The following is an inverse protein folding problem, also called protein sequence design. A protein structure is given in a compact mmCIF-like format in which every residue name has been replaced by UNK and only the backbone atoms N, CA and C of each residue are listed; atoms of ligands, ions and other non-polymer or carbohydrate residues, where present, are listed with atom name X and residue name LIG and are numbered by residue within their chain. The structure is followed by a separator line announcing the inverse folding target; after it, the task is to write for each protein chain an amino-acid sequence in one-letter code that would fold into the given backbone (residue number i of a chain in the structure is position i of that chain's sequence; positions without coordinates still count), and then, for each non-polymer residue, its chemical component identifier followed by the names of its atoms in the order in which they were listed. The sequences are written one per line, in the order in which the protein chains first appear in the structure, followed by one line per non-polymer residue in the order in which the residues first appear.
data_IF_569787651062
#
_entry.id   IF_569787651062
#
_cell.length_a   1.000
_cell.length_b   1.000
_cell.length_c   1.000
_cell.angle_alpha   90.00
_cell.angle_beta   90.00
_cell.angle_gamma   90.00
#
_symmetry.space_group_name_H-M   'P 1'
#
loop_
_entity.id
_entity.type
_entity.pdbx_description
1 polymer ?
#
# COMPACT_ATOMS: atom_id res chain seq x y z
N UNK A 1 15.85 -4.36 -4.11
CA UNK A 1 16.37 -2.88 -4.72
C UNK A 1 16.55 -2.32 -3.79
N UNK A 2 17.07 -1.21 -2.95
CA UNK A 2 17.41 0.04 -2.26
C UNK A 2 18.01 0.95 -2.36
N UNK A 3 17.78 2.00 -2.02
CA UNK A 3 18.82 3.20 -2.02
C UNK A 3 19.61 3.27 -1.40
N UNK A 4 20.34 4.17 -1.26
CA UNK A 4 21.61 4.56 -0.28
C UNK A 4 21.11 4.88 1.25
N UNK A 5 20.03 5.05 0.92
CA UNK A 5 19.75 5.15 3.14
C UNK A 5 19.13 3.98 3.58
N UNK A 6 19.10 2.79 2.54
CA UNK A 6 18.82 1.47 2.84
C UNK A 6 17.65 1.38 3.00
N UNK A 7 16.23 2.09 2.06
CA UNK A 7 15.01 2.17 2.24
C UNK A 7 14.91 1.24 0.86
N UNK A 8 13.67 0.36 0.93
CA UNK A 8 13.52 -0.40 -0.19
C UNK A 8 12.83 0.50 -1.07
N UNK A 9 13.53 -0.05 -2.67
CA UNK A 9 12.89 1.05 -3.61
C UNK A 9 12.15 0.20 -4.52
N UNK A 10 12.62 -1.31 -4.63
CA UNK A 10 11.79 -2.44 -5.29
C UNK A 10 11.66 -3.89 -5.08
N UNK A 11 11.31 -4.99 -5.45
CA UNK A 11 10.88 -5.97 -5.14
C UNK A 11 10.74 -6.46 -6.42
N UNK A 12 11.17 -8.13 -6.98
CA UNK A 12 10.80 -8.67 -7.89
C UNK A 12 10.80 -9.80 -7.35
N UNK A 13 9.98 -10.73 -8.40
CA UNK A 13 9.67 -12.02 -8.25
C UNK A 13 9.72 -12.59 -9.72
N UNK A 14 10.61 -13.39 -9.96
CA UNK A 14 10.83 -14.01 -11.57
C UNK A 14 10.23 -15.01 -11.97
N UNK A 15 9.42 -15.76 -10.89
CA UNK A 15 8.67 -16.99 -10.90
C UNK A 15 7.31 -16.94 -11.42
N UNK A 16 6.66 -14.92 -10.75
CA UNK A 16 5.48 -15.08 -11.05
C UNK A 16 6.12 -13.62 -12.08
N UNK A 17 7.03 -13.35 -12.60
CA UNK A 17 7.34 -11.79 -13.48
C UNK A 17 6.52 -10.65 -12.88
N UNK A 18 6.87 -10.79 -11.71
CA UNK A 18 6.20 -9.33 -10.73
C UNK A 18 7.36 -8.71 -10.43
N UNK A 19 6.85 -7.22 -10.14
CA UNK A 19 7.94 -5.93 -10.16
C UNK A 19 7.13 -5.12 -9.08
N UNK A 20 7.28 -4.53 -8.06
CA UNK A 20 6.80 -3.26 -7.30
C UNK A 20 8.36 -2.22 -7.17
N UNK A 21 7.57 -1.31 -7.03
CA UNK A 21 8.49 -0.24 -7.27
C UNK A 21 7.90 0.91 -6.16
N UNK A 22 8.65 1.01 -5.41
CA UNK A 22 8.59 1.89 -4.30
C UNK A 22 9.15 3.93 -4.19
N UNK A 23 8.41 4.63 -4.38
CA UNK A 23 8.55 6.20 -4.21
C UNK A 23 8.26 6.14 -2.70
N UNK A 24 9.37 6.89 -2.28
CA UNK A 24 9.52 7.54 -0.67
C UNK A 24 9.28 9.18 -0.75
N UNK A 25 8.63 9.84 0.48
CA UNK A 25 8.50 11.05 0.30
C UNK A 25 8.81 11.22 2.41
N UNK A 26 10.44 11.53 2.16
CA UNK A 26 10.98 11.88 3.81
C UNK A 26 11.20 10.13 4.03
N UNK A 27 10.60 10.13 4.94
CA UNK A 27 10.04 8.57 5.68
C UNK A 27 9.11 7.73 5.18
N UNK A 28 8.29 8.60 4.40
CA UNK A 28 6.77 7.47 4.05
C UNK A 28 6.96 7.01 2.60
N UNK A 29 6.39 5.72 2.33
CA UNK A 29 6.08 5.61 1.71
C UNK A 29 4.85 6.16 0.99
N UNK A 30 5.10 7.28 -0.28
CA UNK A 30 4.64 8.14 -1.06
C UNK A 30 3.58 7.10 -1.84
N UNK A 31 4.69 6.41 -3.40
CA UNK A 31 3.49 5.51 -4.00
C UNK A 31 4.26 4.36 -4.01
N UNK A 32 3.78 3.01 -4.77
CA UNK A 32 3.95 1.96 -5.27
C UNK A 32 3.15 1.82 -6.41
N UNK A 33 3.85 1.01 -7.14
CA UNK A 33 3.66 0.61 -8.41
C UNK A 33 3.56 -0.63 -8.79
N UNK A 34 2.88 -1.55 -9.17
CA UNK A 34 2.86 -2.89 -9.10
C UNK A 34 2.42 -3.35 -10.92
N UNK A 35 3.88 -3.51 -11.43
CA UNK A 35 3.79 -4.76 -12.62
C UNK A 35 4.10 -5.79 -12.50
N UNK A 36 2.95 -6.65 -13.52
CA UNK A 36 3.17 -7.66 -13.88
C UNK A 36 3.34 -7.85 -15.76
N UNK A 37 4.80 -8.64 -16.33
CA UNK A 37 5.74 -8.99 -17.41
C UNK A 37 5.76 -7.93 -18.17
N UNK A 38 6.63 -6.36 -17.21
CA UNK A 38 6.72 -5.14 -17.23
C UNK A 38 5.29 -4.16 -17.51
N UNK A 39 4.59 -4.65 -17.68
CA UNK A 39 2.96 -3.27 -17.67
C UNK A 39 2.81 -3.33 -16.00
N UNK A 40 2.55 -2.46 -16.20
CA UNK A 40 1.96 -1.24 -14.58
C UNK A 40 1.03 -1.81 -14.69
N UNK A 41 -0.06 -2.42 -13.55
CA UNK A 41 -1.50 -3.77 -13.26
C UNK A 41 -2.26 -2.29 -12.35
N UNK A 42 -1.09 -2.02 -11.47
CA UNK A 42 -1.63 -1.19 -10.57
C UNK A 42 -0.73 -0.39 -9.86
N UNK A 43 -1.53 0.59 -9.18
CA UNK A 43 -0.40 2.27 -8.85
C UNK A 43 -1.26 2.34 -7.47
N UNK A 44 -0.91 2.73 -6.14
CA UNK A 44 -1.23 3.23 -5.22
C UNK A 44 -0.55 4.45 -4.68
N UNK A 45 -1.25 5.43 -3.67
CA UNK A 45 -0.43 6.15 -3.49
C UNK A 45 -1.34 6.50 -1.93
N UNK A 46 -0.08 6.72 -1.08
CA UNK A 46 -0.08 6.54 0.58
C UNK A 46 -0.29 8.36 1.22
N UNK A 47 -1.46 8.47 2.07
CA UNK A 47 -1.17 9.99 2.20
C UNK A 47 -1.22 9.71 3.98
N UNK A 48 -0.10 9.84 4.81
CA UNK A 48 0.18 9.94 6.09
C UNK A 48 -0.05 10.76 6.83
N UNK A 49 -0.17 11.36 8.15
CA UNK A 49 -0.15 12.41 9.19
C UNK A 49 0.07 11.60 9.73
N UNK A 50 2.05 12.33 10.27
CA UNK A 50 3.07 11.61 10.98
C UNK A 50 3.51 9.81 10.47
N UNK A 51 2.84 9.27 11.50
CA UNK A 51 2.74 7.70 11.26
C UNK A 51 1.36 7.32 10.77
N UNK A 52 0.53 7.87 11.01
CA UNK A 52 -0.82 7.09 10.74
C UNK A 52 -1.20 7.19 9.01
N UNK A 53 -1.58 6.53 8.54
CA UNK A 53 -2.15 6.15 6.86
C UNK A 53 -3.43 6.67 7.12
N UNK A 54 -3.86 7.56 6.47
CA UNK A 54 -5.09 7.94 6.32
C UNK A 54 -5.80 7.91 5.11
N UNK A 55 -5.32 7.80 4.22
CA UNK A 55 -5.93 7.62 2.61
C UNK A 55 -4.90 6.35 1.87
N UNK A 56 -5.80 5.69 1.45
CA UNK A 56 -5.01 5.21 0.01
C UNK A 56 -5.73 5.34 -1.13
N UNK A 57 -5.14 6.01 -2.04
CA UNK A 57 -5.26 6.06 -3.45
C UNK A 57 -4.97 5.20 -4.54
N UNK A 58 -6.19 4.62 -5.11
CA UNK A 58 -5.69 3.18 -6.23
C UNK A 58 -5.81 3.48 -7.29
N UNK A 59 -5.05 2.83 -8.29
CA UNK A 59 -5.13 3.11 -9.81
C UNK A 59 -5.43 2.33 -10.39
N UNK A 60 -6.59 0.87 -11.04
CA UNK A 60 -6.18 0.14 -11.94
C UNK A 60 -5.62 0.55 -13.72
N UNK A 61 -5.61 -0.77 -14.04
CA UNK A 61 -5.28 -0.55 -15.47
C UNK A 61 -6.32 0.35 -16.22
N UNK A 62 -7.40 0.73 -15.98
CA UNK A 62 -8.32 1.43 -16.76
C UNK A 62 -7.85 3.22 -16.44
N UNK A 63 -6.92 3.80 -15.25
CA UNK A 63 -6.16 4.88 -14.96
C UNK A 63 -7.12 5.81 -14.35
N UNK A 64 -8.07 4.89 -13.72
CA UNK A 64 -9.32 5.89 -12.92
C UNK A 64 -8.86 5.82 -11.16
N UNK A 65 -8.70 7.07 -10.59
CA UNK A 65 -8.58 6.79 -9.41
C UNK A 65 -9.74 6.96 -8.30
N UNK A 66 -9.60 5.60 -7.28
CA UNK A 66 -10.45 5.41 -6.17
C UNK A 66 -9.75 5.81 -5.17
N UNK A 67 -10.60 6.23 -4.27
CA UNK A 67 -10.42 7.00 -2.73
C UNK A 67 -10.62 5.77 -1.57
N UNK A 68 -9.70 5.54 -0.77
CA UNK A 68 -10.37 4.91 0.32
C UNK A 68 -9.78 4.67 1.82
N UNK A 69 -10.55 5.74 2.59
CA UNK A 69 -10.03 6.15 3.97
C UNK A 69 -9.66 4.85 5.02
N UNK A 70 -8.66 5.05 5.65
CA UNK A 70 -7.82 3.69 6.35
C UNK A 70 -8.78 3.57 7.56
N UNK A 71 -8.52 3.57 8.73
CA UNK A 71 -8.54 3.14 9.98
C UNK A 71 -7.34 2.45 10.80
N UNK A 72 -7.18 2.80 11.79
CA UNK A 72 -5.67 1.98 12.61
C UNK A 72 -5.42 1.93 13.77
N UNK A 73 -5.07 1.04 14.22
CA UNK A 73 -4.79 0.61 15.10
C UNK A 73 -3.90 1.57 16.15
N UNK A 74 -3.84 1.42 17.24
CA UNK A 74 -2.47 2.63 17.92
C UNK A 74 -1.40 2.15 17.37
N UNK A 75 -0.91 0.93 16.94
CA UNK A 75 0.46 1.31 16.74
C UNK A 75 0.39 1.23 15.09
N UNK A 76 -0.56 1.91 14.08
CA UNK A 76 -0.16 2.06 12.88
C UNK A 76 -0.84 0.89 12.24
N UNK A 77 -1.15 -0.14 12.52
CA UNK A 77 -1.54 -1.51 11.94
C UNK A 77 -3.05 -0.97 11.26
N UNK A 78 -3.25 -0.82 9.75
CA UNK A 78 -4.17 -0.30 9.17
C UNK A 78 -5.01 -1.59 9.75
N UNK A 79 -6.31 -1.69 10.14
CA UNK A 79 -7.07 -2.38 10.43
C UNK A 79 -8.57 -2.28 9.52
N UNK A 80 -9.39 -1.32 8.87
CA UNK A 80 -9.96 -1.39 7.49
C UNK A 80 -9.70 0.00 6.55
N UNK A 81 -10.58 -0.30 5.51
CA UNK A 81 -10.44 0.58 4.33
C UNK A 81 -12.06 0.61 3.96
N UNK A 82 -12.65 2.18 3.98
CA UNK A 82 -13.60 2.50 3.75
C UNK A 82 -13.54 3.12 2.34
N UNK A 83 -14.73 2.95 1.69
CA UNK A 83 -15.17 4.24 0.61
C UNK A 83 -15.27 5.26 0.99
N UNK A 84 -15.47 6.60 0.14
CA UNK A 84 -16.21 7.82 0.41
C UNK A 84 -17.70 7.81 0.71
N UNK A 85 -18.57 6.84 0.33
CA UNK A 85 -19.72 6.29 0.77
C UNK A 85 -19.83 5.80 2.46
N UNK A 86 -18.73 5.81 3.12
CA UNK A 86 -18.86 4.67 4.16
C UNK A 86 -19.15 3.21 4.40
N UNK A 87 -18.91 2.89 2.74
CA UNK A 87 -18.64 1.53 2.59
C UNK A 87 -17.64 0.72 2.72
N UNK A 88 -17.36 -0.46 4.08
CA UNK A 88 -16.71 -1.19 4.39
C UNK A 88 -16.40 -2.16 2.33
N UNK A 89 -14.39 -1.23 2.19
CA UNK A 89 -13.96 -2.14 1.12
C UNK A 89 -12.89 -2.98 1.38
N UNK A 90 -12.46 -2.99 2.70
CA UNK A 90 -11.61 -4.07 3.25
C UNK A 90 -11.06 -4.06 4.80
N UNK A 91 -11.35 -5.14 5.29
CA UNK A 91 -11.33 -5.54 6.72
C UNK A 91 -9.72 -6.21 6.98
N UNK A 92 -9.05 -5.51 7.91
CA UNK A 92 -7.96 -6.93 8.46
C UNK A 92 -8.14 -7.44 8.87
N UNK A 93 -7.62 -9.06 8.46
CA UNK A 93 -8.00 -9.98 9.32
C UNK A 93 -7.68 -10.25 10.82
N UNK A 94 -7.97 -10.76 11.73
CA UNK A 94 -7.48 -11.14 13.65
C UNK A 94 -6.04 -11.31 13.06
N UNK A 95 -5.44 -10.71 13.69
CA UNK A 95 -3.70 -10.83 13.83
C UNK A 95 -3.19 -11.17 15.66
N UNK A 96 -2.28 -12.17 15.61
CA UNK A 96 -1.85 -12.05 17.28
C UNK A 96 -0.76 -11.10 17.29
N UNK A 97 -1.00 -10.90 18.70
CA UNK A 97 -0.33 -9.73 19.37
C UNK A 97 1.22 -9.44 18.37
N UNK A 98 1.52 -10.73 17.46
CA UNK A 98 2.92 -10.50 16.81
C UNK A 98 2.68 -10.53 15.39
N UNK A 99 1.22 -10.16 14.94
CA UNK A 99 1.23 -9.82 13.67
C UNK A 99 0.83 -11.32 12.87
N UNK A 100 1.26 -12.02 13.47
CA UNK A 100 0.75 -13.36 12.52
C UNK A 100 -0.68 -13.52 12.36
N UNK A 101 -1.41 -13.37 10.82
CA UNK A 101 -2.75 -14.16 10.76
C UNK A 101 -2.38 -15.65 10.48
N UNK A 102 -3.74 -16.30 10.78
CA UNK A 102 -3.58 -17.63 10.26
C UNK A 102 -4.53 -18.03 8.57
#
# INVERSE_FOLDING_TARGET
RYDPFGRRTGKRCEQTSEDIRYLWDGDQIADVRHYRSGERVARRHWVHNGWELLVQQRQNADGRWETDFVTSSQNGEPQALYRPDGTLRWQAPKSTLWGQRP
#
